data_IF_987571855058
#
_entry.id   IF_987571855058
#
_cell.length_a   1.000
_cell.length_b   1.000
_cell.length_c   1.000
_cell.angle_alpha   90.00
_cell.angle_beta   90.00
_cell.angle_gamma   90.00
#
_symmetry.space_group_name_H-M   'P 1'
#
loop_
_entity.id
_entity.type
_entity.pdbx_description
1 polymer ?
#
# COMPACT_ATOMS: atom_id res chain seq x y z
N UNK A 1 1.13 14.91 2.08
CA UNK A 1 0.57 13.72 3.59
C UNK A 1 1.14 12.11 2.60
N UNK A 2 2.18 11.71 3.52
CA UNK A 2 2.39 10.33 3.21
C UNK A 2 1.33 8.87 3.98
N UNK A 3 0.90 8.32 3.30
CA UNK A 3 -0.02 7.27 3.77
C UNK A 3 1.06 5.54 3.62
N UNK A 4 1.32 5.19 4.63
CA UNK A 4 1.85 3.80 4.55
C UNK A 4 0.90 2.59 4.97
N UNK A 5 1.30 2.18 3.86
CA UNK A 5 0.12 0.56 3.86
C UNK A 5 1.50 -0.86 4.21
N UNK A 6 1.68 -1.49 5.11
CA UNK A 6 2.28 -2.43 5.17
C UNK A 6 1.54 -3.52 5.35
N UNK A 7 2.22 -4.86 4.80
CA UNK A 7 1.62 -6.33 4.64
C UNK A 7 1.19 -6.37 6.03
N UNK A 8 -0.26 -7.35 5.81
CA UNK A 8 -0.79 -8.05 6.60
C UNK A 8 0.13 -9.26 6.94
N UNK A 9 0.39 -9.31 8.41
CA UNK A 9 1.02 -10.73 9.18
C UNK A 9 0.74 -11.79 9.48
N UNK A 10 -0.93 -11.53 10.05
CA UNK A 10 -1.52 -12.41 10.54
C UNK A 10 -1.88 -13.85 9.57
N UNK A 11 -1.16 -15.06 10.08
CA UNK A 11 -1.29 -16.21 9.10
C UNK A 11 -2.75 -16.26 8.67
N UNK A 12 -2.90 -16.69 6.93
CA UNK A 12 -4.54 -16.85 6.48
C UNK A 12 -5.36 -14.76 6.66
N UNK A 13 -4.62 -13.95 6.68
CA UNK A 13 -5.00 -12.60 6.50
C UNK A 13 -4.30 -12.48 4.99
N UNK A 14 -5.54 -12.50 4.09
CA UNK A 14 -5.39 -12.52 3.14
C UNK A 14 -6.33 -10.64 2.72
N UNK A 15 -6.62 -9.85 3.14
CA UNK A 15 -7.31 -8.37 3.10
C UNK A 15 -5.85 -7.96 2.90
N UNK A 16 -6.12 -6.30 2.41
CA UNK A 16 -5.83 -5.26 2.16
C UNK A 16 -6.51 -3.85 2.84
N UNK A 17 -5.36 -2.70 3.62
CA UNK A 17 -6.40 -2.07 3.79
C UNK A 17 -6.71 -0.77 2.88
N UNK A 18 -6.10 -1.11 1.54
CA UNK A 18 -6.75 -0.34 0.42
C UNK A 18 -5.72 -1.15 -1.14
N UNK A 19 -7.22 -1.44 -2.07
CA UNK A 19 -7.12 -1.41 -3.40
C UNK A 19 -6.78 -0.52 -4.19
N UNK A 20 -5.77 -0.96 -5.39
CA UNK A 20 -5.31 -0.12 -6.48
C UNK A 20 -6.23 0.94 -7.12
N UNK A 21 -7.94 0.88 -7.03
CA UNK A 21 -8.26 2.04 -7.23
C UNK A 21 -8.99 3.17 -6.09
N UNK A 22 -8.73 2.57 -4.79
CA UNK A 22 -8.91 3.42 -3.82
C UNK A 22 -7.23 4.21 -3.96
N UNK A 23 -6.45 3.66 -3.48
CA UNK A 23 -5.27 4.79 -3.66
C UNK A 23 -5.01 5.60 -4.84
N UNK A 24 -5.53 5.45 -5.69
CA UNK A 24 -5.51 6.11 -7.07
C UNK A 24 -6.32 7.24 -6.66
N UNK A 25 -7.48 7.20 -5.94
CA UNK A 25 -8.14 8.22 -5.45
C UNK A 25 -7.82 8.79 -4.75
N UNK A 26 -6.98 8.58 -3.88
CA UNK A 26 -6.06 9.11 -2.31
C UNK A 26 -5.00 10.08 -3.20
N UNK A 27 -4.07 9.42 -4.13
CA UNK A 27 -3.27 10.04 -4.76
C UNK A 27 -3.57 11.04 -5.48
N UNK A 28 -5.02 10.97 -6.20
CA UNK A 28 -5.21 12.07 -6.81
C UNK A 28 -5.87 13.15 -6.33
N UNK A 29 -6.22 13.24 -5.14
CA UNK A 29 -6.63 14.02 -3.40
C UNK A 29 -5.64 14.71 -3.35
N UNK A 30 -4.27 14.49 -3.56
CA UNK A 30 -3.07 15.05 -2.62
C UNK A 30 -2.19 14.15 -1.85
N UNK A 31 -2.65 12.95 -1.36
CA UNK A 31 -1.96 11.83 -0.52
C UNK A 31 -0.84 11.07 -1.76
N UNK A 32 0.38 11.52 -0.89
CA UNK A 32 1.22 10.30 -1.22
C UNK A 32 1.06 8.72 -0.38
N UNK A 33 0.90 7.65 -1.61
CA UNK A 33 1.23 6.27 -1.53
C UNK A 33 2.29 5.52 -1.16
N UNK A 34 2.53 4.59 -0.02
CA UNK A 34 3.55 4.24 0.12
C UNK A 34 2.94 2.83 0.80
N UNK A 35 3.34 1.67 -0.22
CA UNK A 35 3.26 0.31 0.05
C UNK A 35 4.45 -0.63 0.42
N UNK A 36 4.18 -2.16 0.90
CA UNK A 36 4.82 -3.00 0.93
C UNK A 36 4.73 -3.84 0.12
N UNK A 37 5.70 -4.33 -0.46
CA UNK A 37 5.83 -5.02 -1.60
C UNK A 37 5.37 -6.22 -1.56
N UNK A 38 4.33 -6.79 -2.62
CA UNK A 38 3.64 -8.14 -2.26
C UNK A 38 2.04 -8.15 -1.70
N UNK A 39 2.04 -6.74 -0.91
CA UNK A 39 0.96 -6.74 0.26
C UNK A 39 -0.13 -7.08 -0.59
N UNK A 40 -0.30 -6.92 -1.76
CA UNK A 40 -1.80 -6.92 -2.52
C UNK A 40 -2.21 -8.51 -3.46
N UNK A 41 -1.24 -9.60 -2.99
CA UNK A 41 -1.09 -10.56 -3.72
C UNK A 41 -2.33 -11.73 -3.01
N UNK A 42 -2.37 -11.68 -1.52
CA UNK A 42 -3.86 -12.44 -1.35
C UNK A 42 -4.86 -11.89 -1.66
N UNK A 43 -5.26 -10.62 -1.46
CA UNK A 43 -6.00 -9.85 -2.50
C UNK A 43 -6.39 -10.27 -3.96
N UNK A 44 -5.85 -10.39 -4.56
CA UNK A 44 -5.47 -10.63 -6.07
C UNK A 44 -5.04 -9.40 -6.63
N UNK A 45 -3.97 -8.33 -6.03
CA UNK A 45 -3.89 -7.18 -6.26
C UNK A 45 -2.51 -7.26 -6.74
N UNK A 46 -2.04 -7.21 -7.80
CA UNK A 46 -0.44 -7.26 -8.11
C UNK A 46 0.52 -5.82 -7.83
N UNK A 47 1.87 -5.80 -7.64
CA UNK A 47 2.43 -4.37 -6.88
C UNK A 47 2.63 -4.15 -8.33
N UNK A 48 2.42 -4.13 -9.71
CA UNK A 48 2.19 -3.47 -10.71
C UNK A 48 0.96 -2.60 -10.72
N UNK A 49 -0.35 -2.95 -10.31
CA UNK A 49 -1.31 -2.36 -10.33
C UNK A 49 -1.59 -1.48 -9.54
N UNK A 50 -0.51 -1.33 -7.99
CA UNK A 50 -0.36 -0.12 -7.22
C UNK A 50 0.64 0.68 -7.94
N UNK A 51 1.77 0.37 -8.64
CA UNK A 51 2.38 1.36 -9.43
C UNK A 51 1.65 2.09 -10.63
N UNK A 52 0.54 1.51 -11.25
CA UNK A 52 -0.08 2.17 -12.23
C UNK A 52 -1.36 3.01 -11.86
N UNK A 53 -1.78 2.69 -9.90
CA UNK A 53 -2.54 3.83 -9.44
C UNK A 53 -1.76 4.61 -8.98
N UNK A 54 -0.33 4.86 -9.13
CA UNK A 54 0.54 5.92 -8.91
C UNK A 54 1.16 5.75 -7.30
N UNK A 55 1.21 4.52 -6.89
CA UNK A 55 1.87 4.29 -5.26
C UNK A 55 3.33 3.80 -5.67
N UNK A 56 4.10 4.13 -4.64
CA UNK A 56 5.46 3.48 -4.45
C UNK A 56 5.42 2.56 -3.72
N UNK A 57 5.79 1.51 -4.20
CA UNK A 57 6.51 -0.07 -3.90
C UNK A 57 7.79 0.19 -2.63
N UNK A 58 7.99 -0.75 -1.54
CA UNK A 58 9.18 -0.50 -1.26
C UNK A 58 9.35 -2.35 -0.59
N UNK A 59 10.32 -2.74 -0.88
CA UNK A 59 10.38 -4.68 -0.23
C UNK A 59 10.90 -4.03 1.60
N UNK A 60 10.73 -2.91 2.17
CA UNK A 60 11.23 -2.33 3.26
C UNK A 60 10.05 -2.05 4.04
N UNK A 61 9.53 -2.83 5.43
CA UNK A 61 8.23 -2.83 5.82
C UNK A 61 8.72 -1.57 6.95
N UNK A 62 10.57 -1.46 7.25
CA UNK A 62 10.39 -0.70 8.35
C UNK A 62 10.33 0.71 7.85
N UNK A 63 10.63 1.04 6.59
CA UNK A 63 10.68 1.95 5.84
C UNK A 63 9.49 2.72 5.57
N UNK A 64 8.40 2.06 4.90
CA UNK A 64 7.04 2.01 5.35
C UNK A 64 5.87 2.59 6.26
N UNK A 65 6.92 2.01 7.54
CA UNK A 65 5.94 2.45 8.86
C UNK A 65 6.65 3.46 9.83
N UNK A 66 8.42 3.63 9.11
CA UNK A 66 8.73 5.03 9.97
C UNK A 66 8.52 6.48 9.18
N UNK A 67 8.36 6.53 7.77
CA UNK A 67 8.01 7.65 6.84
C UNK A 67 6.83 8.29 6.88
N UNK A 68 5.63 7.16 7.31
CA UNK A 68 4.38 7.54 7.06
C UNK A 68 3.43 8.21 7.96
N UNK A 69 3.07 9.29 8.15
CA UNK A 69 2.07 10.15 8.55
C UNK A 69 1.08 10.15 9.13
N UNK A 70 0.14 8.69 8.29
CA UNK A 70 -1.04 7.85 8.31
C UNK A 70 -0.28 5.79 8.18
N UNK A 71 -0.95 5.58 9.15
CA UNK A 71 -0.78 3.80 8.55
C UNK A 71 -2.16 3.65 8.21
N UNK A 72 -2.82 2.87 7.70
CA UNK A 72 -3.78 2.21 7.04
C UNK A 72 -3.15 0.55 6.81
#
# INVERSE_FOLDING_TARGET
>A
MLIGIPKELASGENRVAIIPTDAKKLIRAGATIQIEAGLGLGSGFSDEEYIEAGATVTADRNAVLASADIIL
#
